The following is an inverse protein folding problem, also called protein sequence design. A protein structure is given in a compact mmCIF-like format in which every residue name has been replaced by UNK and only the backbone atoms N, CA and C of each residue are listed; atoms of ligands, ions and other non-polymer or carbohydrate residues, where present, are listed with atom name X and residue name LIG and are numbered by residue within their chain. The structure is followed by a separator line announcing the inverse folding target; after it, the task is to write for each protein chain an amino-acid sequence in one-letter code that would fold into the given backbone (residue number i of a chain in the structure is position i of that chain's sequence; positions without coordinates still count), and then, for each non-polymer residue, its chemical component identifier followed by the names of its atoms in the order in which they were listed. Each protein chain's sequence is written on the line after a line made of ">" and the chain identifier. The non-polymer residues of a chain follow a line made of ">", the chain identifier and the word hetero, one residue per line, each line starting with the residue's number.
data_IF_959922545601
#
_entry.id   IF_959922545601
#
_cell.length_a   1.000
_cell.length_b   1.000
_cell.length_c   1.000
_cell.angle_alpha   90.00
_cell.angle_beta   90.00
_cell.angle_gamma   90.00
#
_symmetry.space_group_name_H-M   'P 1'
#
loop_
_entity.id
_entity.type
_entity.pdbx_description
1 polymer ?
#
# COMPACT_ATOMS: atom_id res chain seq x y z
N UNK A 1 -16.38 -3.95 10.30
CA UNK A 1 -16.06 -4.37 8.66
C UNK A 1 -16.82 -2.51 8.52
N UNK A 2 -16.05 -2.21 7.62
CA UNK A 2 -16.50 -0.88 6.93
C UNK A 2 -16.87 -1.25 5.15
N UNK A 3 -18.10 -0.27 5.25
CA UNK A 3 -19.11 -0.54 3.59
C UNK A 3 -18.57 0.70 3.24
N UNK A 4 -17.70 1.04 2.12
CA UNK A 4 -18.06 2.10 1.12
C UNK A 4 -18.43 2.02 -0.21
N UNK A 5 -19.49 2.39 -0.80
CA UNK A 5 -19.88 2.67 -1.63
C UNK A 5 -20.13 4.11 -2.38
N UNK A 6 -18.75 3.91 -3.60
CA UNK A 6 -18.64 5.06 -4.23
C UNK A 6 -19.68 5.18 -5.62
N UNK A 7 -20.36 4.65 -5.83
CA UNK A 7 -21.28 4.36 -7.10
C UNK A 7 -22.38 5.05 -6.57
N UNK A 8 -23.25 4.78 -7.45
CA UNK A 8 -24.72 5.03 -7.65
C UNK A 8 -26.07 3.72 -7.48
N UNK A 9 -25.26 2.61 -7.73
CA UNK A 9 -26.03 1.34 -7.28
C UNK A 9 -26.10 1.52 -5.61
N UNK A 10 -27.50 0.20 -6.06
CA UNK A 10 -27.78 -0.25 -4.58
C UNK A 10 -27.50 -1.31 -4.31
N UNK A 11 -26.29 -1.17 -2.73
CA UNK A 11 -25.07 -2.05 -2.37
C UNK A 11 -25.64 -2.87 -1.12
N UNK A 12 -26.02 -4.20 -1.01
CA UNK A 12 -26.32 -4.86 -0.28
C UNK A 12 -24.85 -5.68 0.53
N UNK A 13 -24.48 -5.93 1.48
CA UNK A 13 -23.39 -6.25 2.07
C UNK A 13 -24.01 -7.63 2.94
N UNK A 14 -23.25 -8.64 2.92
CA UNK A 14 -23.76 -9.67 3.60
C UNK A 14 -21.95 -10.38 4.38
N UNK A 15 -22.12 -10.83 5.36
CA UNK A 15 -20.60 -11.25 6.15
C UNK A 15 -20.68 -12.79 6.75
N UNK A 16 -19.86 -13.55 6.26
CA UNK A 16 -20.04 -14.91 6.15
C UNK A 16 -19.09 -15.24 7.34
N UNK A 17 -18.77 -15.53 8.26
CA UNK A 17 -17.93 -15.97 9.16
C UNK A 17 -17.30 -14.50 9.48
N UNK A 18 -15.75 -14.68 9.50
CA UNK A 18 -15.16 -13.50 9.87
C UNK A 18 -13.99 -13.40 8.20
N UNK A 19 -14.41 -13.79 7.40
CA UNK A 19 -13.56 -13.62 6.35
C UNK A 19 -14.43 -13.40 5.01
N UNK A 20 -15.68 -13.90 4.96
CA UNK A 20 -16.16 -14.17 3.65
C UNK A 20 -17.61 -12.89 3.72
N UNK A 21 -17.18 -12.13 2.33
CA UNK A 21 -18.10 -11.07 2.54
C UNK A 21 -18.93 -11.46 0.62
N UNK A 22 -20.39 -11.58 1.02
CA UNK A 22 -20.91 -11.74 -0.16
C UNK A 22 -21.82 -9.91 -0.23
N UNK A 23 -21.21 -9.71 -2.05
CA UNK A 23 -21.54 -8.13 -2.13
C UNK A 23 -22.96 -8.23 -3.12
N UNK A 24 -24.08 -7.63 -2.89
CA UNK A 24 -24.95 -7.74 -3.90
C UNK A 24 -25.01 -6.18 -4.75
N UNK A 25 -24.87 -6.24 -6.12
CA UNK A 25 -25.02 -4.85 -6.36
C UNK A 25 -26.32 -4.79 -7.26
N UNK A 26 -27.13 -3.76 -7.03
CA UNK A 26 -28.05 -4.44 -7.79
C UNK A 26 -28.44 -2.22 -8.66
N UNK A 27 -28.69 -2.69 -9.78
CA UNK A 27 -29.09 -1.70 -11.18
C UNK A 27 -30.58 -0.88 -10.92
N UNK A 28 -30.90 -0.19 -11.49
CA UNK A 28 -32.39 0.57 -11.34
C UNK A 28 -32.70 -0.21 -13.11
N UNK A 29 -31.65 -0.83 -13.66
CA UNK A 29 -32.33 -0.95 -14.83
C UNK A 29 -31.43 -2.39 -15.20
N UNK A 30 -31.83 -3.56 -16.05
CA UNK A 30 -31.20 -4.53 -16.51
C UNK A 30 -29.97 -4.07 -17.23
N UNK A 31 -29.02 -4.65 -16.51
CA UNK A 31 -27.68 -4.61 -17.23
C UNK A 31 -27.12 -5.88 -17.68
N UNK A 32 -26.42 -5.99 -19.14
CA UNK A 32 -25.84 -7.07 -19.33
C UNK A 32 -24.54 -7.17 -18.72
N UNK A 33 -23.64 -8.17 -17.78
CA UNK A 33 -22.59 -8.49 -17.20
C UNK A 33 -21.73 -9.74 -18.47
N UNK A 34 -21.12 -9.08 -18.68
CA UNK A 34 -20.10 -9.81 -19.74
C UNK A 34 -19.36 -10.75 -19.20
N UNK A 35 -18.52 -10.07 -17.71
CA UNK A 35 -18.33 -11.46 -17.01
C UNK A 35 -17.64 -10.75 -15.64
N UNK A 36 -17.45 -11.83 -14.57
CA UNK A 36 -16.93 -11.10 -13.60
C UNK A 36 -15.55 -12.12 -13.05
N UNK A 37 -14.83 -11.63 -13.50
CA UNK A 37 -13.13 -11.82 -12.54
C UNK A 37 -13.30 -11.75 -10.98
N UNK A 38 -12.88 -12.46 -10.41
CA UNK A 38 -11.90 -12.43 -9.04
C UNK A 38 -10.72 -13.22 -8.65
N UNK A 39 -10.15 -12.21 -8.13
CA UNK A 39 -8.67 -12.12 -7.94
C UNK A 39 -7.74 -10.87 -7.11
N UNK A 40 -7.15 -10.63 -7.28
CA UNK A 40 -6.19 -9.74 -6.76
C UNK A 40 -5.93 -8.64 -7.35
N UNK A 41 -6.96 -7.24 -6.76
CA UNK A 41 -6.86 -5.46 -7.59
C UNK A 41 -5.73 -5.03 -7.13
N UNK A 42 -5.14 -3.94 -7.68
CA UNK A 42 -4.30 -3.26 -7.44
C UNK A 42 -4.50 -2.29 -7.82
N UNK A 43 -5.04 -0.89 -7.11
CA UNK A 43 -5.31 0.70 -7.23
C UNK A 43 -3.77 0.72 -7.48
N UNK A 44 -3.58 2.22 -8.58
CA UNK A 44 -2.40 2.92 -8.37
C UNK A 44 -3.39 4.11 -9.01
N UNK A 45 -2.90 5.22 -7.88
CA UNK A 45 -3.53 6.68 -7.45
C UNK A 45 -2.38 8.00 -7.82
N UNK A 46 -2.80 9.06 -7.86
CA UNK A 46 -2.04 10.65 -7.30
C UNK A 46 -2.31 11.41 -8.05
N UNK A 47 -1.50 12.71 -7.80
CA UNK A 47 -1.61 13.40 -8.97
C UNK A 47 -0.04 13.25 -10.10
N UNK A 48 -0.57 13.71 -11.05
CA UNK A 48 0.27 13.58 -11.84
C UNK A 48 0.48 14.96 -12.54
N UNK A 49 1.48 15.54 -12.94
CA UNK A 49 1.87 16.72 -14.03
C UNK A 49 1.48 16.56 -15.45
N UNK A 50 0.64 18.00 -15.61
CA UNK A 50 0.45 18.15 -16.95
C UNK A 50 1.13 19.34 -17.53
N UNK A 51 0.60 19.49 -18.65
CA UNK A 51 0.91 21.04 -19.26
C UNK A 51 0.01 21.87 -18.69
N UNK A 52 -1.43 21.05 -18.19
CA UNK A 52 -2.58 22.49 -17.55
C UNK A 52 -2.35 22.46 -16.16
N UNK A 53 -1.33 21.86 -15.36
CA UNK A 53 -1.20 21.85 -13.91
C UNK A 53 -1.05 20.03 -13.25
N UNK A 54 -1.41 19.84 -12.25
CA UNK A 54 -1.81 18.58 -11.74
C UNK A 54 -3.08 18.12 -11.71
N UNK A 55 -3.29 16.79 -12.38
CA UNK A 55 -4.51 16.15 -12.53
C UNK A 55 -4.40 15.02 -11.09
N UNK A 56 -6.02 15.22 -10.97
CA UNK A 56 -5.33 13.32 -10.05
C UNK A 56 -6.15 12.05 -11.21
N UNK A 57 -5.29 11.06 -10.91
CA UNK A 57 -5.53 9.99 -11.75
C UNK A 57 -5.65 8.52 -10.90
N UNK A 58 -6.29 8.06 -11.25
CA UNK A 58 -6.63 6.46 -10.67
C UNK A 58 -6.93 5.92 -12.04
N UNK A 59 -6.11 4.44 -11.49
CA UNK A 59 -5.99 3.68 -12.24
C UNK A 59 -6.48 2.39 -11.94
N UNK A 60 -6.45 0.68 -12.10
CA UNK A 60 -7.19 -0.63 -11.35
C UNK A 60 -6.50 -1.44 -12.24
N UNK A 61 -6.12 -2.46 -11.48
CA UNK A 61 -5.49 -3.52 -12.69
C UNK A 61 -5.63 -4.73 -11.75
N UNK A 62 -6.88 -5.92 -12.72
CA UNK A 62 -6.53 -6.95 -12.27
C UNK A 62 -5.12 -7.93 -12.28
N UNK A 63 -4.33 -7.86 -11.36
CA UNK A 63 -2.99 -8.05 -11.22
C UNK A 63 -3.09 -9.65 -11.25
N UNK A 64 -3.42 -10.90 -10.43
CA UNK A 64 -4.28 -12.01 -10.41
C UNK A 64 -5.27 -12.37 -10.78
N UNK A 65 -5.87 -13.32 -11.37
CA UNK A 65 -7.25 -13.89 -11.90
C UNK A 65 -7.46 -15.31 -10.97
N UNK A 66 -7.50 -15.84 -10.19
CA UNK A 66 -8.39 -16.68 -9.79
C UNK A 66 -9.85 -17.40 -9.94
N UNK A 67 -10.70 -16.38 -10.58
CA UNK A 67 -12.20 -17.07 -10.83
C UNK A 67 -12.61 -16.53 -12.43
N UNK A 68 -13.11 -16.82 -12.93
CA UNK A 68 -14.21 -16.33 -13.85
C UNK A 68 -15.69 -16.67 -13.56
N UNK A 69 -16.29 -15.70 -13.37
CA UNK A 69 -17.77 -16.47 -14.20
C UNK A 69 -18.23 -15.74 -15.34
N UNK A 70 -18.64 -16.68 -16.61
CA UNK A 70 -18.93 -16.19 -17.86
C UNK A 70 -20.04 -14.92 -17.97
N UNK A 71 -20.01 -14.71 -19.18
CA UNK A 71 -21.52 -13.97 -19.44
C UNK A 71 -22.71 -14.43 -19.17
N UNK A 72 -23.03 -13.49 -17.77
CA UNK A 72 -24.58 -13.48 -17.74
C UNK A 72 -25.73 -13.10 -18.43
N UNK A 73 -26.72 -13.91 -18.69
CA UNK A 73 -27.88 -12.91 -19.26
C UNK A 73 -28.53 -11.48 -18.51
N UNK A 74 -29.04 -11.19 -19.14
CA UNK A 74 -29.15 -9.50 -18.39
C UNK A 74 -29.62 -9.64 -17.28
N UNK A 75 -29.49 -8.64 -16.18
CA UNK A 75 -29.72 -8.91 -15.04
C UNK A 75 -29.77 -7.24 -14.36
N UNK A 76 -30.54 -7.37 -13.17
CA UNK A 76 -30.46 -6.38 -11.79
C UNK A 76 -29.64 -6.34 -11.22
N UNK A 77 -29.35 -7.30 -11.01
CA UNK A 77 -28.53 -7.89 -9.64
C UNK A 77 -27.33 -8.84 -9.64
N UNK A 78 -26.11 -8.24 -9.55
CA UNK A 78 -24.66 -8.73 -9.62
C UNK A 78 -24.51 -8.92 -8.67
N UNK A 79 -23.89 -10.43 -7.96
CA UNK A 79 -23.53 -10.99 -7.08
C UNK A 79 -21.93 -11.32 -7.09
N UNK A 80 -21.36 -10.66 -5.63
CA UNK A 80 -19.85 -11.18 -5.84
C UNK A 80 -19.61 -11.41 -4.51
N UNK A 81 -18.90 -13.11 -4.06
CA UNK A 81 -18.27 -13.01 -3.63
C UNK A 81 -16.74 -12.91 -2.97
N UNK A 82 -16.74 -12.29 -1.85
CA UNK A 82 -14.95 -12.09 -1.70
C UNK A 82 -14.54 -12.99 -0.42
N UNK A 83 -13.00 -13.42 -0.38
CA UNK A 83 -12.51 -13.93 0.65
C UNK A 83 -11.25 -13.56 0.97
N UNK A 84 -11.22 -12.63 2.64
CA UNK A 84 -10.61 -11.80 2.87
C UNK A 84 -8.92 -12.68 3.33
N UNK A 85 -8.29 -13.71 2.22
CA UNK A 85 -7.27 -14.49 2.63
C UNK A 85 -5.90 -13.80 2.29
N UNK A 86 -6.28 -13.08 1.50
CA UNK A 86 -4.86 -12.25 1.79
C UNK A 86 -4.43 -10.63 2.59
N UNK A 87 -4.04 -10.39 3.36
CA UNK A 87 -3.82 -8.97 3.75
C UNK A 87 -3.78 -7.75 2.59
N UNK A 88 -4.23 -6.68 2.94
CA UNK A 88 -3.97 -5.74 1.75
C UNK A 88 -2.88 -5.29 1.85
N UNK A 89 -2.00 -4.58 1.02
CA UNK A 89 -0.60 -4.39 1.13
C UNK A 89 -0.67 -3.00 0.13
N UNK A 90 0.50 -2.11 0.57
CA UNK A 90 0.89 -0.91 -0.01
C UNK A 90 0.94 0.22 0.57
N UNK A 91 1.72 1.33 -0.17
CA UNK A 91 1.38 2.51 0.73
C UNK A 91 0.79 3.86 -0.22
N UNK A 92 1.31 5.08 0.59
CA UNK A 92 1.13 6.41 0.11
C UNK A 92 1.79 7.52 0.28
N UNK A 93 2.63 7.78 -0.74
CA UNK A 93 3.63 9.25 -0.13
C UNK A 93 2.56 10.43 -0.45
N UNK A 94 2.96 10.99 0.73
CA UNK A 94 2.73 12.36 1.27
C UNK A 94 2.98 13.47 -0.23
N UNK A 95 3.79 12.95 -0.92
CA UNK A 95 4.30 14.10 -2.44
C UNK A 95 3.45 13.66 -3.68
N UNK A 96 2.62 14.18 -3.71
CA UNK A 96 1.39 14.13 -5.34
C UNK A 96 0.35 13.06 -4.62
N UNK A 97 0.26 12.60 -3.19
CA UNK A 97 -0.41 11.46 -2.92
C UNK A 97 -0.74 10.17 -3.54
N UNK A 98 1.10 10.01 -4.39
CA UNK A 98 1.42 9.15 -5.37
C UNK A 98 0.98 7.77 -4.23
N UNK A 99 0.30 6.50 -4.62
CA UNK A 99 0.12 5.29 -3.75
C UNK A 99 0.11 4.31 -4.57
N UNK A 100 -0.17 2.95 -4.17
CA UNK A 100 -0.45 1.86 -4.90
C UNK A 100 -1.03 0.99 -3.42
N UNK A 101 -2.23 0.40 -3.83
CA UNK A 101 -2.83 -0.59 -2.61
C UNK A 101 -3.47 -1.78 -3.79
N UNK A 102 -2.78 -3.24 -2.71
CA UNK A 102 -3.52 -4.07 -3.23
C UNK A 102 -4.48 -4.91 -2.20
N UNK A 103 -5.23 -5.43 -3.16
CA UNK A 103 -6.35 -6.23 -2.14
C UNK A 103 -6.90 -6.91 -2.54
N UNK A 104 -7.79 -8.16 -2.38
CA UNK A 104 -8.72 -8.93 -2.39
C UNK A 104 -9.77 -8.47 -3.36
N UNK A 105 -10.18 -8.51 -4.34
CA UNK A 105 -11.40 -7.89 -5.53
C UNK A 105 -11.75 -8.78 -6.73
N UNK A 106 -13.06 -8.09 -7.05
CA UNK A 106 -13.96 -8.64 -8.07
C UNK A 106 -14.15 -7.27 -9.17
N UNK A 107 -13.86 -7.76 -10.77
CA UNK A 107 -13.92 -6.72 -11.59
C UNK A 107 -15.15 -7.22 -12.48
N UNK A 108 -16.63 -6.74 -12.28
CA UNK A 108 -17.63 -7.07 -13.45
C UNK A 108 -17.77 -6.16 -14.37
N UNK A 109 -17.66 -6.73 -15.54
CA UNK A 109 -17.75 -6.46 -16.96
C UNK A 109 -19.08 -6.03 -17.11
N UNK A 110 -19.06 -4.63 -17.41
CA UNK A 110 -21.01 -4.14 -17.36
C UNK A 110 -20.75 -3.51 -19.15
N UNK A 111 -21.69 -4.30 -19.92
CA UNK A 111 -21.97 -4.09 -21.41
C UNK A 111 -22.39 -2.06 -21.29
N UNK A 112 -21.42 -1.53 -22.40
CA UNK A 112 -21.80 -0.28 -22.63
C UNK A 112 -21.18 0.67 -21.15
N UNK A 113 -21.25 -0.01 -20.04
CA UNK A 113 -20.80 1.01 -19.46
C UNK A 113 -19.40 0.81 -18.62
N UNK A 114 -19.39 1.54 -17.22
CA UNK A 114 -17.71 1.44 -16.43
C UNK A 114 -17.95 -0.09 -16.12
N UNK A 115 -16.95 -1.12 -15.79
CA UNK A 115 -17.41 -2.25 -15.11
C UNK A 115 -16.84 -1.27 -13.54
N UNK A 116 -17.74 -2.48 -12.90
CA UNK A 116 -17.78 -2.30 -11.40
C UNK A 116 -16.53 -3.10 -10.66
N UNK A 117 -15.84 -2.67 -9.47
CA UNK A 117 -14.99 -3.08 -8.68
C UNK A 117 -15.46 -2.81 -7.77
N UNK A 118 -15.65 -4.18 -6.78
CA UNK A 118 -15.76 -4.58 -5.41
C UNK A 118 -14.28 -5.28 -5.20
N UNK A 119 -13.83 -4.25 -4.20
CA UNK A 119 -12.66 -4.61 -3.01
C UNK A 119 -12.85 -4.60 -1.84
N UNK A 120 -12.08 -5.60 -1.33
CA UNK A 120 -11.91 -6.17 0.12
C UNK A 120 -10.42 -5.80 0.89
N UNK A 121 -10.42 -4.89 1.48
CA UNK A 121 -8.55 -4.59 2.12
C UNK A 121 -9.50 -4.98 3.77
N UNK A 122 -8.44 -6.03 3.70
CA UNK A 122 -8.59 -6.95 4.70
C UNK A 122 -7.08 -6.60 5.78
N UNK A 123 -7.35 -6.90 7.12
CA UNK A 123 -5.91 -7.35 8.08
C UNK A 123 -5.33 -8.12 7.76
N UNK A 124 -3.87 -8.39 7.79
CA UNK A 124 -3.39 -9.44 8.14
C UNK A 124 -3.95 -10.73 9.11
N UNK A 125 -4.15 -11.82 8.90
CA UNK A 125 -5.05 -13.00 10.02
C UNK A 125 -3.76 -12.72 10.78
N UNK A 126 -2.70 -12.80 11.38
CA UNK A 126 -2.26 -12.55 12.38
C UNK A 126 -0.86 -11.40 11.90
N UNK A 127 -0.80 -11.05 13.22
CA UNK A 127 1.13 -9.98 12.84
C UNK A 127 1.73 -10.75 12.57
N UNK A 128 1.90 -10.19 11.30
CA UNK A 128 3.50 -10.86 10.09
C UNK A 128 5.10 -10.83 11.49
N UNK A 129 5.29 -11.69 10.78
CA UNK A 129 6.88 -12.00 11.41
C UNK A 129 7.76 -11.63 10.07
N UNK A 130 9.01 -10.93 10.17
CA UNK A 130 10.12 -10.82 9.83
C UNK A 130 11.19 -11.56 9.59
N UNK A 131 11.58 -11.35 8.23
CA UNK A 131 12.73 -12.16 8.31
C UNK A 131 13.82 -11.48 7.50
N UNK A 132 15.08 -11.35 7.22
CA UNK A 132 15.85 -10.35 7.13
C UNK A 132 17.06 -11.42 6.63
N UNK A 133 17.23 -10.72 5.20
CA UNK A 133 18.69 -12.00 4.31
C UNK A 133 20.21 -11.90 5.42
N UNK A 134 20.42 -10.82 5.87
CA UNK A 134 21.10 -10.46 6.90
C UNK A 134 21.03 -10.53 8.10
N UNK A 135 21.41 -10.93 9.43
CA UNK A 135 21.47 -10.47 10.48
C UNK A 135 22.41 -9.17 11.05
N UNK A 136 23.42 -8.81 10.56
CA UNK A 136 24.14 -7.65 10.13
C UNK A 136 24.75 -6.82 8.78
N UNK A 137 24.65 -5.21 9.25
CA UNK A 137 25.22 -4.59 8.08
C UNK A 137 26.41 -3.82 8.79
N UNK A 138 27.26 -3.65 7.88
CA UNK A 138 28.35 -2.70 7.77
C UNK A 138 28.58 -1.68 7.08
N UNK A 139 28.03 -0.36 7.73
CA UNK A 139 29.39 0.37 6.10
C UNK A 139 30.30 0.84 6.31
N UNK A 140 31.31 0.74 6.09
CA UNK A 140 32.66 1.51 6.08
C UNK A 140 33.61 2.07 5.78
N UNK A 141 34.62 3.23 5.62
CA UNK A 141 35.88 3.33 5.20
C UNK A 141 36.74 4.12 5.62
N UNK A 142 37.84 3.73 5.42
CA UNK A 142 38.99 4.37 5.88
C UNK A 142 38.76 4.79 7.82
N UNK A 143 38.74 3.99 8.38
CA UNK A 143 38.90 4.33 10.27
C UNK A 143 37.43 4.57 10.61
N UNK A 144 36.45 4.71 9.27
CA UNK A 144 34.72 5.08 9.57
C UNK A 144 34.46 3.65 9.80
N UNK A 145 33.36 3.40 10.64
CA UNK A 145 31.99 2.51 10.11
C UNK A 145 31.06 2.50 11.18
N UNK A 146 30.18 2.11 10.64
CA UNK A 146 28.93 1.98 11.45
C UNK A 146 28.26 0.58 11.10
N UNK A 147 27.57 0.04 12.00
CA UNK A 147 27.13 -1.47 12.24
C UNK A 147 25.91 -1.49 12.53
N UNK A 148 24.98 -2.12 12.05
CA UNK A 148 23.42 -2.11 12.34
C UNK A 148 23.24 -3.62 12.45
N UNK A 149 23.04 -4.57 14.25
CA UNK A 149 22.54 -5.89 13.95
C UNK A 149 21.26 -5.84 14.29
N UNK A 150 20.42 -6.98 13.30
CA UNK A 150 18.95 -6.96 12.55
C UNK A 150 18.64 -8.39 13.71
N UNK A 151 17.71 -7.90 14.44
CA UNK A 151 16.98 -9.21 15.28
C UNK A 151 15.72 -9.26 15.11
N UNK A 152 15.46 -10.63 15.01
CA UNK A 152 13.70 -10.90 14.82
C UNK A 152 13.10 -10.38 16.41
N UNK A 153 12.16 -9.67 16.84
CA UNK A 153 11.45 -9.83 17.42
C UNK A 153 10.09 -9.75 16.90
N UNK A 154 9.19 -10.55 18.21
CA UNK A 154 7.67 -11.23 17.67
C UNK A 154 7.05 -10.34 17.29
N UNK A 155 7.10 -9.19 17.03
CA UNK A 155 6.06 -8.30 15.97
C UNK A 155 6.99 -7.40 14.58
N UNK A 156 8.26 -7.91 14.98
CA UNK A 156 8.81 -6.90 14.00
C UNK A 156 10.90 -7.54 14.31
N UNK A 157 11.32 -6.23 13.81
CA UNK A 157 12.67 -6.30 13.78
C UNK A 157 13.53 -5.28 14.77
N UNK A 158 13.81 -5.58 16.03
CA UNK A 158 14.47 -5.20 16.83
C UNK A 158 16.14 -4.66 16.27
N UNK A 159 16.57 -3.73 15.82
CA UNK A 159 17.86 -2.70 15.23
C UNK A 159 18.71 -2.09 16.23
N UNK A 160 19.58 -2.70 16.20
CA UNK A 160 20.70 -1.75 16.94
C UNK A 160 22.31 -1.22 16.48
N UNK A 161 21.93 0.17 16.51
CA UNK A 161 23.17 1.09 15.39
C UNK A 161 23.94 1.33 16.06
N UNK A 162 24.96 1.35 15.81
CA UNK A 162 26.36 1.95 16.16
C UNK A 162 27.12 2.11 15.30
N UNK A 163 27.91 3.64 15.37
CA UNK A 163 28.77 4.38 14.62
C UNK A 163 29.62 5.01 15.26
N UNK A 164 31.23 4.77 14.88
CA UNK A 164 32.67 5.28 15.09
C UNK A 164 33.52 5.29 14.10
N UNK A 165 34.40 6.47 14.29
CA UNK A 165 35.92 6.41 13.55
C UNK A 165 35.49 7.88 13.40
N UNK A 166 36.79 8.77 12.71
CA UNK A 166 37.11 10.21 12.61
C UNK A 166 36.19 10.77 11.54
N UNK A 167 35.95 11.64 11.60
CA UNK A 167 35.18 12.55 10.41
C UNK A 167 33.97 11.94 9.90
N UNK A 168 33.28 10.40 10.83
CA UNK A 168 31.74 10.58 10.44
C UNK A 168 30.84 11.62 10.96
N UNK A 169 30.11 11.95 9.94
CA UNK A 169 28.85 12.82 10.76
C UNK A 169 27.79 11.99 11.06
N UNK A 170 27.05 11.65 9.87
CA UNK A 170 26.39 10.43 11.14
C UNK A 170 25.95 9.19 10.28
N UNK A 171 25.17 8.29 10.94
CA UNK A 171 25.36 7.06 9.95
C UNK A 171 23.41 7.12 10.37
N UNK A 172 22.93 6.68 9.42
CA UNK A 172 21.35 6.49 9.54
C UNK A 172 21.12 5.13 9.15
N UNK A 173 19.62 4.23 9.41
CA UNK A 173 19.13 3.23 9.39
C UNK A 173 17.90 3.76 8.50
N UNK A 174 18.06 2.86 7.48
CA UNK A 174 16.62 3.17 6.40
C UNK A 174 15.83 2.18 6.01
N UNK A 175 14.77 2.23 5.80
CA UNK A 175 13.36 1.30 5.51
C UNK A 175 13.06 1.78 3.94
N UNK A 176 13.40 1.27 3.18
CA UNK A 176 13.11 1.35 1.88
C UNK A 176 11.73 0.43 1.39
N UNK A 177 10.72 0.82 1.06
CA UNK A 177 9.65 -0.03 0.25
C UNK A 177 9.25 0.50 -1.06
N UNK A 178 8.98 -0.84 -1.59
CA UNK A 178 8.86 -0.75 -3.25
C UNK A 178 7.50 -1.24 -3.51
N UNK A 179 7.08 -0.87 -4.69
CA UNK A 179 6.34 -1.89 -5.15
C UNK A 179 6.11 -1.42 -6.64
N UNK A 180 5.33 -2.11 -7.52
CA UNK A 180 4.91 -1.92 -8.75
C UNK A 180 3.89 -1.00 -8.88
N UNK A 181 3.95 -0.02 -9.65
CA UNK A 181 2.70 1.27 -9.52
C UNK A 181 2.60 1.75 -11.08
N UNK A 182 1.29 1.57 -11.77
CA UNK A 182 1.26 2.27 -13.10
C UNK A 182 0.32 3.31 -12.98
N UNK A 183 1.25 4.53 -13.23
CA UNK A 183 0.36 5.98 -13.34
C UNK A 183 1.79 7.02 -14.34
N UNK A 184 1.25 7.48 -15.37
CA UNK A 184 2.34 8.07 -16.34
C UNK A 184 3.35 6.74 -16.80
N UNK A 185 4.57 7.61 -16.44
CA UNK A 185 5.78 7.00 -16.90
C UNK A 185 6.56 6.14 -15.98
N UNK A 186 5.86 5.92 -14.25
CA UNK A 186 6.82 5.21 -13.66
C UNK A 186 6.04 3.98 -13.56
N UNK A 187 7.26 2.79 -13.63
CA UNK A 187 6.53 0.99 -13.23
C UNK A 187 6.96 1.22 -11.92
N UNK A 188 7.08 1.87 -10.91
CA UNK A 188 7.72 1.91 -9.56
C UNK A 188 7.36 3.02 -8.76
N UNK A 189 6.98 2.90 -7.45
CA UNK A 189 7.17 3.52 -6.27
C UNK A 189 7.72 3.53 -5.26
N UNK A 190 8.59 4.12 -4.81
CA UNK A 190 9.35 4.13 -3.75
C UNK A 190 8.89 5.04 -2.59
N UNK A 191 9.70 4.71 -1.43
CA UNK A 191 9.58 5.42 -0.44
C UNK A 191 10.71 4.81 0.30
N UNK A 192 11.46 5.57 1.11
CA UNK A 192 12.65 5.76 2.31
C UNK A 192 12.24 6.13 3.51
N UNK A 193 12.01 5.43 4.51
CA UNK A 193 11.59 5.85 5.97
C UNK A 193 12.47 5.56 6.86
N UNK A 194 13.19 6.83 7.25
CA UNK A 194 14.69 6.79 7.88
C UNK A 194 14.06 6.40 10.03
N UNK A 195 14.24 5.44 9.97
CA UNK A 195 14.20 5.06 11.47
C UNK A 195 15.09 4.98 12.83
N UNK A 196 15.85 5.37 12.54
CA UNK A 196 17.09 6.34 13.34
C UNK A 196 18.35 6.77 12.65
N UNK A 197 18.84 7.43 13.35
CA UNK A 197 20.28 8.20 13.04
C UNK A 197 21.03 8.65 14.48
N UNK A 198 22.11 7.96 14.25
CA UNK A 198 23.11 8.16 15.09
C UNK A 198 24.69 8.87 14.78
N UNK A 199 24.88 9.98 15.95
CA UNK A 199 26.60 10.26 15.92
C UNK A 199 27.28 9.86 16.47
N UNK A 200 28.70 9.63 15.76
CA UNK A 200 29.90 9.35 15.78
C UNK A 200 29.77 9.10 17.73
N UNK A 201 30.59 7.80 18.28
CA UNK A 201 30.70 7.53 19.37
C UNK A 201 29.36 6.82 19.88
N UNK A 202 28.00 7.25 19.51
CA UNK A 202 26.84 6.67 19.87
C UNK A 202 26.17 5.03 19.26
N UNK A 203 25.39 4.83 20.59
CA UNK A 203 24.46 3.43 19.57
C UNK A 203 22.80 4.15 20.07
N UNK A 204 22.01 3.52 19.06
CA UNK A 204 20.77 3.28 19.28
C UNK A 204 20.34 2.28 19.08
N UNK A 205 18.84 1.82 19.64
CA UNK A 205 18.12 0.56 19.06
C UNK A 205 16.48 1.17 18.95
N UNK A 206 16.46 0.37 17.71
CA UNK A 206 14.66 0.56 17.28
C UNK A 206 14.05 -0.48 16.96
N UNK A 207 12.57 -0.59 17.32
CA UNK A 207 11.50 -1.87 16.56
C UNK A 207 11.14 -1.11 15.65
N UNK A 208 11.11 -1.82 14.53
CA UNK A 208 10.36 -1.94 13.66
C UNK A 208 9.68 -2.85 13.38
N UNK A 209 8.23 -2.42 12.91
CA UNK A 209 7.05 -3.53 13.05
C UNK A 209 6.17 -3.00 11.66
N UNK A 210 5.87 -4.18 10.60
CA UNK A 210 5.07 -4.32 9.15
C UNK A 210 4.01 -3.90 10.07
N UNK A 211 3.03 -3.16 9.02
CA UNK A 211 1.65 -2.50 8.99
C UNK A 211 1.23 -3.68 8.21
N UNK A 212 -0.05 -4.17 9.46
CA UNK A 212 -0.92 -5.41 9.12
C UNK A 212 -2.27 -5.36 7.98
N UNK A 213 -2.28 -3.91 7.84
CA UNK A 213 -4.18 -3.91 6.55
C UNK A 213 -4.84 -2.80 7.82
N UNK A 214 -5.70 -2.71 7.28
CA UNK A 214 -6.72 -1.38 7.87
C UNK A 214 -7.38 -2.29 9.58
N UNK A 215 -7.38 -1.52 10.74
CA UNK A 215 -8.35 -2.13 12.02
C UNK A 215 -9.37 -2.95 11.66
N UNK A 216 -10.13 -2.37 10.92
CA UNK A 216 -11.20 -2.95 10.41
C UNK A 216 -11.27 -3.71 8.83
N UNK A 217 -11.84 -4.97 8.48
CA UNK A 217 -11.94 -4.55 7.29
C UNK A 217 -12.67 -3.50 6.12
N UNK A 218 -12.10 -3.11 4.77
CA UNK A 218 -13.06 -2.24 4.53
C UNK A 218 -13.33 -2.40 2.86
N UNK A 219 -14.60 -2.78 2.51
CA UNK A 219 -15.31 -2.94 1.16
C UNK A 219 -15.33 -2.16 0.70
N UNK A 220 -14.85 -1.63 -0.62
CA UNK A 220 -15.02 -0.53 -1.60
C UNK A 220 -15.70 -1.22 -2.68
N UNK A 221 -17.00 -0.32 -3.25
CA UNK A 221 -17.90 -0.97 -4.31
C UNK A 221 -17.46 0.62 -5.17
N UNK A 222 -16.96 0.68 -6.38
CA UNK A 222 -16.54 1.60 -6.86
C UNK A 222 -16.61 1.69 -8.62
N UNK A 223 -16.19 2.37 -9.48
CA UNK A 223 -16.18 2.42 -10.93
C UNK A 223 -14.82 2.71 -10.93
N UNK A 224 -14.25 2.99 -12.08
CA UNK A 224 -12.66 3.66 -12.33
C UNK A 224 -13.38 5.30 -12.20
N UNK A 225 -14.40 5.68 -13.13
CA UNK A 225 -14.91 7.04 -13.10
C UNK A 225 -15.19 7.95 -11.76
N UNK A 226 -15.87 6.80 -10.75
CA UNK A 226 -16.39 7.12 -9.73
C UNK A 226 -15.02 7.32 -8.54
N UNK A 227 -13.72 6.33 -8.81
CA UNK A 227 -12.62 7.07 -7.91
C UNK A 227 -11.84 8.53 -8.80
N UNK A 228 -12.03 8.42 -9.95
CA UNK A 228 -11.72 10.14 -10.54
C UNK A 228 -12.09 11.15 -9.58
N UNK A 229 -13.53 10.93 -9.35
CA UNK A 229 -13.94 12.22 -8.47
C UNK A 229 -12.95 12.00 -7.33
N UNK A 230 -12.11 13.28 -6.69
CA UNK A 230 -11.80 13.42 -5.61
C UNK A 230 -12.36 13.59 -4.38
N UNK A 231 -13.51 13.75 -4.38
CA UNK A 231 -13.94 13.69 -2.83
C UNK A 231 -14.66 12.23 -2.56
N UNK A 232 -14.95 11.52 -3.82
CA UNK A 232 -15.33 10.26 -3.40
C UNK A 232 -13.88 9.48 -3.14
N UNK A 233 -13.29 9.50 -3.84
CA UNK A 233 -11.78 8.44 -3.22
C UNK A 233 -11.24 9.28 -2.26
N UNK A 234 -11.45 10.27 -1.48
CA UNK A 234 -10.96 10.37 -0.44
C UNK A 234 -11.92 9.96 0.93
N UNK A 235 -12.87 9.94 0.67
CA UNK A 235 -13.80 9.05 1.15
C UNK A 235 -13.43 7.47 1.49
N UNK A 236 -12.94 6.77 0.48
CA UNK A 236 -11.80 6.08 0.70
C UNK A 236 -10.99 5.82 1.22
N UNK A 237 -10.11 6.67 1.39
CA UNK A 237 -9.09 7.21 1.78
C UNK A 237 -9.02 6.94 3.04
N UNK A 238 -10.50 7.60 3.47
CA UNK A 238 -10.10 8.21 5.09
C UNK A 238 -10.92 6.66 5.64
N UNK A 239 -11.68 6.16 4.83
CA UNK A 239 -11.51 4.83 5.52
C UNK A 239 -11.15 3.18 5.51
N UNK A 240 -9.46 3.42 5.10
CA UNK A 240 -8.78 2.45 5.15
C UNK A 240 -7.56 3.39 5.94
N UNK A 241 -8.21 4.64 6.66
CA UNK A 241 -7.21 5.14 7.67
C UNK A 241 -6.35 6.12 7.06
N UNK A 242 -5.94 6.56 5.91
CA UNK A 242 -5.17 7.49 5.61
C UNK A 242 -5.67 8.61 5.38
N UNK A 243 -5.66 9.48 6.27
CA UNK A 243 -6.13 10.48 6.55
C UNK A 243 -5.88 11.59 5.52
N UNK A 244 -6.41 12.12 4.82
CA UNK A 244 -6.67 13.23 3.79
C UNK A 244 -7.46 14.62 4.46
N UNK A 245 -7.48 15.23 3.92
CA UNK A 245 -8.33 16.39 4.07
C UNK A 245 -9.04 17.29 2.83
N UNK A 246 -9.98 18.22 2.72
CA UNK A 246 -10.44 18.57 1.41
C UNK A 246 -9.07 19.99 1.37
N UNK A 247 -9.05 20.26 0.51
CA UNK A 247 -8.03 21.72 0.50
C UNK A 247 -8.97 22.56 -0.13
N UNK A 248 -8.81 23.88 -0.40
CA UNK A 248 -9.37 25.18 -0.62
C UNK A 248 -10.15 24.90 -2.03
N UNK A 249 -8.70 24.39 -2.79
CA UNK A 249 -9.37 24.18 -4.47
C UNK A 249 -9.87 22.87 -5.01
N UNK A 250 -10.48 21.97 -3.45
CA UNK A 250 -10.94 20.80 -4.04
C UNK A 250 -9.54 19.81 -4.27
N UNK A 251 -8.48 19.77 -4.24
CA UNK A 251 -7.17 18.63 -3.95
C UNK A 251 -7.27 18.58 -2.39
N UNK A 252 -6.89 16.91 -2.58
CA UNK A 252 -6.81 16.20 -1.38
C UNK A 252 -5.11 16.96 -0.85
N UNK A 253 -5.33 17.22 0.66
CA UNK A 253 -4.29 17.76 1.71
C UNK A 253 -3.97 16.27 2.71
N UNK A 254 -3.11 15.94 2.27
CA UNK A 254 -2.36 14.33 3.10
C UNK A 254 -2.03 15.36 5.00
N UNK A 255 -2.94 14.28 5.54
CA UNK A 255 -2.42 14.90 7.15
C UNK A 255 -1.96 13.56 7.89
N UNK A 256 -1.06 12.65 7.24
CA UNK A 256 -0.41 11.56 7.47
C UNK A 256 1.56 12.52 7.34
N UNK A 257 2.80 11.53 7.51
CA UNK A 257 3.65 12.17 7.46
C UNK A 257 4.70 11.46 6.13
N UNK A 258 5.18 11.13 5.82
CA UNK A 258 5.83 10.93 4.39
C UNK A 258 5.30 9.69 3.89
N UNK A 259 5.21 8.83 4.72
CA UNK A 259 4.48 7.94 4.03
C UNK A 259 3.26 7.35 5.39
N UNK A 260 2.17 7.05 4.20
CA UNK A 260 0.97 6.52 5.14
C UNK A 260 1.27 4.32 4.63
N UNK A 261 1.70 3.82 5.68
CA UNK A 261 1.40 2.17 4.66
C UNK A 261 -0.04 1.64 5.52
N UNK A 262 -0.54 1.20 4.40
CA UNK A 262 -1.83 0.27 4.23
C UNK A 262 -1.50 -0.72 5.49
N UNK A 263 -0.39 -1.56 4.36
CA UNK A 263 0.11 -2.63 4.66
C UNK A 263 1.44 -2.91 4.19
N UNK A 264 2.95 -4.00 5.01
CA UNK A 264 3.93 -4.16 4.87
C UNK A 264 4.06 -5.81 4.33
N UNK A 265 2.82 -6.70 3.40
CA UNK A 265 2.81 -8.13 2.94
C UNK A 265 3.48 -7.58 1.13
N UNK A 266 3.11 -8.94 1.18
CA UNK A 266 3.41 -8.96 -0.53
C UNK A 266 2.32 -8.70 -1.30
N UNK A 267 2.63 -7.51 -2.52
CA UNK A 267 3.40 -7.59 -2.77
C UNK A 267 4.87 -6.30 -2.82
N UNK A 268 4.95 -5.70 -2.08
CA UNK A 268 5.50 -4.88 -1.23
C UNK A 268 6.92 -5.15 -1.14
N UNK A 269 8.09 -4.90 -1.75
CA UNK A 269 9.40 -5.16 -1.28
C UNK A 269 10.10 -4.31 -0.24
N UNK A 270 10.89 -4.69 0.94
CA UNK A 270 11.54 -4.12 1.96
C UNK A 270 12.96 -4.60 1.68
N UNK A 271 13.33 -3.23 1.87
CA UNK A 271 15.32 -2.94 2.09
C UNK A 271 15.33 -2.20 3.25
N UNK A 272 15.87 -2.77 4.36
CA UNK A 272 16.58 -2.72 4.81
C UNK A 272 18.25 -2.02 4.68
N UNK A 273 18.53 -0.57 4.88
CA UNK A 273 19.83 0.48 4.54
C UNK A 273 20.67 0.90 5.89
N UNK A 274 21.92 0.33 5.84
CA UNK A 274 22.44 1.53 6.69
C UNK A 274 23.41 2.41 5.77
N UNK A 275 23.23 3.64 6.07
CA UNK A 275 24.06 4.47 5.36
C UNK A 275 24.98 5.44 6.39
N UNK A 276 26.42 5.27 5.86
CA UNK A 276 27.37 6.12 6.73
C UNK A 276 28.04 7.52 6.04
N UNK A 277 27.46 8.31 6.40
CA UNK A 277 27.34 9.50 6.34
C UNK A 277 28.97 10.31 6.13
N UNK A 278 29.50 10.57 5.13
CA UNK A 278 30.84 11.13 5.56
C UNK A 278 31.13 12.60 4.63
N UNK A 279 31.91 13.49 5.44
CA UNK A 279 31.74 14.79 4.80
C UNK A 279 32.69 14.39 3.58
N UNK A 280 32.05 15.12 2.58
CA UNK A 280 32.88 15.40 1.23
C UNK A 280 33.11 14.42 0.33
N UNK A 281 32.79 12.74 0.95
CA UNK A 281 32.81 11.86 0.12
C UNK A 281 31.61 11.17 -0.36
N UNK A 282 31.46 10.40 -0.78
CA UNK A 282 29.62 9.56 -1.40
C UNK A 282 30.00 8.90 -0.58
N UNK A 283 28.53 8.58 0.38
CA UNK A 283 27.83 7.57 1.28
C UNK A 283 27.63 6.44 1.00
N UNK A 284 28.77 5.84 2.09
CA UNK A 284 29.06 3.88 1.90
C UNK A 284 27.42 3.55 2.49
N UNK A 285 27.44 2.34 2.11
CA UNK A 285 26.01 1.83 2.35
C UNK A 285 26.33 0.21 2.10
N UNK A 286 25.40 -0.55 2.77
CA UNK A 286 24.90 -1.64 3.09
C UNK A 286 23.51 -1.56 3.12
N UNK A 287 23.02 -3.02 2.43
CA UNK A 287 21.62 -3.35 2.03
C UNK A 287 21.31 -5.21 2.86
N UNK A 288 20.12 -5.26 3.06
CA UNK A 288 19.55 -6.07 3.09
C UNK A 288 18.04 -5.86 2.97
N UNK A 289 17.53 -6.95 2.15
CA UNK A 289 16.06 -7.52 1.88
C UNK A 289 15.16 -8.19 2.96
N UNK A 290 13.73 -7.87 3.33
CA UNK A 290 13.06 -8.28 4.47
C UNK A 290 12.54 -8.63 4.02
N UNK A 291 12.00 -10.40 4.26
CA UNK A 291 10.21 -10.60 3.75
C UNK A 291 9.99 -10.67 5.04
N UNK A 292 8.64 -10.13 4.96
CA UNK A 292 7.50 -9.90 5.61
C UNK A 292 6.49 -10.87 5.75
N UNK A 293 5.85 -11.74 6.32
CA UNK A 293 5.34 -13.05 6.08
C UNK A 293 4.09 -13.21 6.90
N UNK A 294 3.21 -12.91 6.76
CA UNK A 294 1.68 -13.07 7.34
C UNK A 294 0.25 -13.58 7.02
#
# INVERSE_FOLDING_TARGET
>A
MIAVNLTGYDVEVSQEGDRAFTVTIRSKREVRVRGIETGVGRWSFGYTSSRHGKRWNVSFDMVSVHGRAGDQSKTREVEVRLIGDRPSSGFVVKDDLRGFLYCTAARADIAGAFDVHVCLFAPAPSAPTVQAEKSMLTAGSDGSFAIAHLQPSGSGLEVSVTCSGEGVRSARLELERSGSFNLGFLSELKSVERLVTVLPGQSSKVTWSPANGPADPVLLVTTINDALDQRKFQKFLSAIGCRVRAGLFGGMIPEFGEVFVLGDHEPVRHVMRLVLDLPWKVDVKESAELQVIG
#
